data_IF_350740774590
#
_entry.id   IF_350740774590
#
_cell.length_a   1.000
_cell.length_b   1.000
_cell.length_c   1.000
_cell.angle_alpha   90.00
_cell.angle_beta   90.00
_cell.angle_gamma   90.00
#
_symmetry.space_group_name_H-M   'P 1'
#
loop_
_entity.id
_entity.type
_entity.pdbx_description
1 polymer ?
#
# COMPACT_ATOMS: atom_id res chain seq x y z
N UNK A 1 19.07 38.51 -57.41
CA UNK A 1 18.52 38.91 -56.73
C UNK A 1 17.36 37.60 -56.87
N UNK A 2 17.31 36.60 -55.87
CA UNK A 2 16.55 35.72 -55.57
C UNK A 2 17.13 34.58 -54.47
N UNK A 3 16.89 35.00 -53.13
CA UNK A 3 16.61 34.40 -52.45
C UNK A 3 16.22 32.63 -51.83
N UNK A 4 16.87 31.49 -51.91
CA UNK A 4 16.38 30.46 -50.92
C UNK A 4 17.22 29.83 -50.14
N UNK A 5 16.33 30.09 -48.73
CA UNK A 5 17.02 29.97 -47.68
C UNK A 5 16.76 28.43 -47.66
N UNK A 6 17.81 27.64 -46.87
CA UNK A 6 17.66 26.23 -46.47
C UNK A 6 17.00 25.96 -45.66
N UNK A 7 15.81 25.43 -45.60
CA UNK A 7 15.14 25.44 -44.17
C UNK A 7 15.32 23.80 -43.71
N UNK A 8 16.36 23.55 -42.81
CA UNK A 8 16.58 22.82 -42.12
C UNK A 8 15.35 22.23 -41.40
N UNK A 9 14.50 21.25 -42.07
CA UNK A 9 13.76 20.60 -40.44
C UNK A 9 13.90 19.93 -40.16
N UNK A 10 14.52 20.63 -38.78
CA UNK A 10 14.07 19.58 -37.15
C UNK A 10 13.72 19.25 -37.20
N UNK A 11 13.26 17.60 -36.97
CA UNK A 11 12.12 17.01 -36.31
C UNK A 11 12.39 16.86 -34.97
N UNK A 12 11.59 17.76 -34.22
CA UNK A 12 11.58 17.58 -32.72
C UNK A 12 10.86 16.15 -32.42
N UNK A 13 11.78 15.32 -31.64
CA UNK A 13 10.94 13.82 -31.60
C UNK A 13 10.45 14.69 -30.25
N UNK A 14 9.42 15.24 -29.97
CA UNK A 14 8.57 15.22 -28.83
C UNK A 14 8.20 14.09 -28.43
N UNK A 15 9.04 13.32 -27.39
CA UNK A 15 8.45 11.69 -27.00
C UNK A 15 7.69 12.52 -25.88
N UNK A 16 6.60 12.32 -26.12
CA UNK A 16 5.31 12.62 -25.12
C UNK A 16 5.43 10.75 -24.39
N UNK A 17 6.12 10.94 -23.42
CA UNK A 17 5.77 10.12 -23.02
C UNK A 17 4.48 9.95 -22.27
N UNK A 18 3.44 9.31 -23.22
CA UNK A 18 2.10 9.65 -22.95
C UNK A 18 1.79 8.30 -22.22
N UNK A 19 1.77 8.99 -20.27
CA UNK A 19 1.95 8.03 -19.71
C UNK A 19 0.00 8.29 -19.44
N UNK A 20 -0.31 7.08 -20.00
CA UNK A 20 -1.91 6.68 -20.17
C UNK A 20 -1.93 6.75 -18.60
N UNK A 21 -2.76 7.46 -17.71
CA UNK A 21 -2.80 6.84 -16.68
C UNK A 21 -4.04 6.08 -17.46
N UNK A 22 -3.90 4.96 -16.99
CA UNK A 22 -5.29 3.99 -17.29
C UNK A 22 -6.51 4.31 -16.33
N UNK A 23 -7.39 4.82 -16.49
CA UNK A 23 -8.06 5.04 -15.81
C UNK A 23 -9.13 3.86 -15.60
N UNK A 24 -9.06 2.37 -15.86
CA UNK A 24 -9.38 1.28 -15.52
C UNK A 24 -10.20 1.80 -14.51
N UNK A 25 -11.96 1.99 -14.44
CA UNK A 25 -12.90 1.27 -13.96
C UNK A 25 -12.30 0.21 -13.11
N UNK A 26 -11.89 0.94 -11.81
CA UNK A 26 -11.64 -0.66 -10.95
C UNK A 26 -12.73 -0.89 -10.35
N UNK A 27 -13.49 -2.01 -11.03
CA UNK A 27 -14.85 -2.61 -10.55
C UNK A 27 -14.34 -3.70 -9.11
N UNK A 28 -13.03 -3.72 -8.61
CA UNK A 28 -12.88 -3.98 -7.76
C UNK A 28 -11.53 -3.33 -7.18
N UNK A 29 -11.41 -2.36 -6.11
CA UNK A 29 -10.27 -2.04 -5.40
C UNK A 29 -9.21 -3.08 -4.77
N UNK A 30 -9.52 -4.30 -4.14
CA UNK A 30 -8.83 -5.04 -3.73
C UNK A 30 -7.88 -6.05 -4.91
N UNK A 31 -8.89 -6.43 -5.43
CA UNK A 31 -8.63 -6.89 -6.94
C UNK A 31 -7.50 -6.40 -7.67
N UNK A 32 -7.22 -4.70 -7.69
CA UNK A 32 -6.60 -4.09 -8.69
C UNK A 32 -5.32 -4.00 -7.45
N UNK A 33 -5.75 -3.89 -6.06
CA UNK A 33 -4.38 -3.64 -5.51
C UNK A 33 -3.54 -4.95 -5.31
N UNK A 34 -4.12 -6.33 -5.53
CA UNK A 34 -3.39 -7.37 -5.43
C UNK A 34 -2.56 -7.56 -6.84
N UNK A 35 -2.92 -7.09 -8.02
CA UNK A 35 -2.63 -6.87 -9.34
C UNK A 35 -1.36 -6.52 -9.15
N UNK A 36 -1.57 -4.81 -8.37
CA UNK A 36 -0.26 -3.73 -8.30
C UNK A 36 1.17 -4.80 -7.16
N UNK A 37 0.27 -5.49 -6.71
CA UNK A 37 1.86 -6.09 -5.94
C UNK A 37 2.21 -7.11 -6.46
N UNK A 38 1.86 -7.86 -7.61
CA UNK A 38 2.35 -8.92 -8.54
C UNK A 38 2.99 -7.98 -9.83
N UNK A 39 2.67 -6.74 -10.26
CA UNK A 39 3.52 -5.92 -11.30
C UNK A 39 4.84 -5.33 -11.08
N UNK A 40 4.53 -4.86 -9.69
CA UNK A 40 5.57 -3.97 -9.23
C UNK A 40 5.29 -4.11 -7.41
N UNK A 41 6.99 -3.66 -7.39
CA UNK A 41 7.41 -3.27 -5.79
C UNK A 41 6.34 -2.11 -5.13
N UNK A 42 5.47 -2.62 -4.13
CA UNK A 42 5.06 -1.40 -3.55
C UNK A 42 5.66 -1.59 -1.88
N UNK A 43 5.99 -0.29 -1.26
CA UNK A 43 6.40 0.21 -0.22
C UNK A 43 5.17 0.88 0.60
N UNK A 44 4.90 0.09 2.01
CA UNK A 44 3.99 0.49 2.43
C UNK A 44 3.97 0.91 4.32
N UNK A 45 3.89 2.33 4.84
CA UNK A 45 4.37 2.55 5.99
C UNK A 45 3.05 2.43 6.77
N UNK A 46 2.51 1.84 7.70
CA UNK A 46 1.21 1.64 8.95
C UNK A 46 1.46 3.08 9.59
N UNK A 47 0.37 3.85 8.98
CA UNK A 47 0.53 5.15 9.38
C UNK A 47 -0.95 5.77 10.39
N UNK A 48 -1.91 5.02 10.25
CA UNK A 48 -2.91 4.68 11.22
C UNK A 48 -3.82 3.18 11.40
N UNK A 49 -3.92 2.87 12.38
CA UNK A 49 -4.82 1.73 12.95
C UNK A 49 -6.16 1.39 13.77
N UNK A 50 -7.13 0.76 14.02
CA UNK A 50 -7.76 0.67 14.78
C UNK A 50 -7.45 -0.20 16.04
N UNK A 51 -6.16 -0.96 15.99
CA UNK A 51 -6.19 -1.91 16.61
C UNK A 51 -5.05 -3.32 15.84
N UNK A 52 -4.37 -4.38 16.34
CA UNK A 52 -3.17 -4.81 16.25
C UNK A 52 -3.68 -6.28 15.23
N UNK A 53 -3.00 -6.71 14.15
CA UNK A 53 -3.51 -7.87 13.74
C UNK A 53 -1.83 -8.47 13.54
N UNK A 54 -1.26 -8.71 12.25
CA UNK A 54 0.08 -9.16 11.96
C UNK A 54 1.20 -8.14 12.72
N UNK A 55 0.80 -7.10 12.67
CA UNK A 55 1.52 -5.84 13.58
C UNK A 55 1.52 -6.07 15.16
N UNK A 56 2.95 -6.56 15.95
CA UNK A 56 2.88 -6.70 17.21
C UNK A 56 2.54 -5.70 17.86
N UNK A 57 1.61 -5.93 18.80
CA UNK A 57 0.85 -4.95 19.85
C UNK A 57 1.96 -3.61 20.51
N UNK A 58 2.68 -3.94 20.63
CA UNK A 58 4.00 -2.66 21.11
C UNK A 58 4.44 -2.16 19.51
N UNK A 59 4.09 -2.35 18.19
CA UNK A 59 4.52 -1.58 17.22
C UNK A 59 4.57 0.03 16.91
N UNK A 60 5.09 0.70 16.83
CA UNK A 60 5.26 2.16 16.30
C UNK A 60 5.32 2.24 14.62
N UNK A 61 6.81 1.58 14.73
CA UNK A 61 6.44 2.03 13.44
C UNK A 61 6.43 0.49 12.27
N UNK A 62 5.71 0.27 12.33
CA UNK A 62 5.16 -0.86 11.30
C UNK A 62 5.12 -0.39 9.75
N UNK A 63 6.33 -1.65 8.72
CA UNK A 63 6.10 -1.48 7.35
C UNK A 63 6.34 -2.81 6.84
N UNK A 64 5.60 -2.64 5.54
CA UNK A 64 5.73 -4.04 4.81
C UNK A 64 6.29 -3.07 3.10
N UNK A 65 7.04 -4.13 2.74
CA UNK A 65 7.39 -4.17 1.28
C UNK A 65 7.09 -5.48 0.78
N UNK A 66 6.01 -5.11 -0.37
CA UNK A 66 5.69 -6.56 -1.64
C UNK A 66 6.75 -6.18 -2.65
N UNK A 67 7.27 -7.19 -2.71
CA UNK A 67 8.79 -7.31 -3.42
C UNK A 67 8.47 -7.46 -5.52
N UNK A 68 6.59 -7.62 -5.59
CA UNK A 68 6.50 -7.72 -6.86
C UNK A 68 7.20 -8.29 -7.89
N UNK A 69 7.79 -8.83 -7.86
CA UNK A 69 8.96 -9.51 -8.65
C UNK A 69 8.92 -11.27 -9.42
N UNK A 70 7.97 -11.85 -9.02
CA UNK A 70 7.79 -12.90 -9.01
C UNK A 70 6.45 -13.61 -10.09
N UNK A 71 6.10 -12.82 -11.27
CA UNK A 71 4.68 -13.37 -11.51
C UNK A 71 4.64 -14.88 -12.19
N UNK A 72 5.67 -16.02 -11.53
CA UNK A 72 5.44 -17.64 -11.84
C UNK A 72 4.98 -18.15 -10.24
N UNK A 73 4.94 -17.09 -9.41
CA UNK A 73 4.39 -17.54 -8.42
C UNK A 73 2.84 -17.33 -7.96
N UNK A 74 1.77 -17.94 -7.52
CA UNK A 74 0.32 -17.71 -7.62
C UNK A 74 0.19 -16.41 -6.18
N UNK A 75 1.41 -16.10 -5.39
CA UNK A 75 1.56 -15.60 -4.08
C UNK A 75 2.41 -14.87 -4.33
N UNK A 76 2.16 -13.12 -3.40
CA UNK A 76 2.95 -11.82 -3.51
C UNK A 76 3.42 -12.52 -2.65
N UNK A 77 4.83 -12.79 -2.17
CA UNK A 77 5.82 -12.14 -0.97
C UNK A 77 5.82 -11.31 -0.37
N UNK A 78 5.74 -10.43 0.61
CA UNK A 78 6.62 -9.31 1.29
C UNK A 78 7.07 -9.57 2.58
N UNK A 79 8.28 -8.72 3.02
CA UNK A 79 9.01 -8.24 3.98
C UNK A 79 8.64 -7.20 5.06
N UNK A 80 8.70 -7.90 6.22
CA UNK A 80 8.05 -6.74 7.46
C UNK A 80 9.02 -6.09 8.52
N UNK A 81 8.76 -4.97 8.76
CA UNK A 81 10.00 -4.15 9.89
C UNK A 81 8.62 -4.22 10.85
N UNK A 82 9.39 -4.28 12.13
CA UNK A 82 8.31 -3.68 13.27
C UNK A 82 8.93 -2.89 14.45
N UNK A 83 9.04 -1.73 14.19
CA UNK A 83 10.47 -1.18 15.21
C UNK A 83 8.92 -1.49 16.76
N UNK A 84 9.66 -0.97 17.73
CA UNK A 84 9.26 -0.84 19.27
C UNK A 84 9.26 0.63 19.78
N UNK A 85 8.74 1.61 20.61
CA UNK A 85 9.11 2.74 21.05
C UNK A 85 10.17 2.39 21.98
N UNK A 86 10.87 3.69 22.11
CA UNK A 86 12.19 3.57 22.91
C UNK A 86 13.42 2.50 22.08
N UNK A 87 13.27 1.76 21.13
CA UNK A 87 14.25 0.69 20.91
C UNK A 87 14.80 1.63 19.31
N UNK A 88 15.94 2.57 19.22
CA UNK A 88 16.74 2.93 18.68
C UNK A 88 16.62 2.30 17.34
N UNK A 89 16.88 2.51 16.49
CA UNK A 89 18.28 0.60 15.43
C UNK A 89 17.97 -0.23 15.67
N UNK A 90 16.80 -0.71 16.83
CA UNK A 90 16.25 -1.91 16.58
C UNK A 90 14.79 -2.23 15.83
N UNK A 91 15.12 -3.57 15.08
CA UNK A 91 14.04 -3.72 13.95
C UNK A 91 13.39 -5.38 14.21
N UNK A 92 12.29 -5.69 14.17
CA UNK A 92 11.96 -7.22 14.03
C UNK A 92 11.94 -7.27 12.79
N UNK A 93 12.23 -8.27 11.93
CA UNK A 93 11.91 -8.53 10.51
C UNK A 93 11.32 -9.82 10.26
N UNK A 94 10.08 -9.53 9.51
CA UNK A 94 9.40 -10.90 9.60
C UNK A 94 9.58 -11.29 7.76
N UNK A 95 8.50 -12.05 7.43
CA UNK A 95 7.56 -12.20 6.01
C UNK A 95 6.46 -12.66 6.15
N UNK A 96 5.33 -12.52 4.87
CA UNK A 96 4.54 -12.33 4.34
C UNK A 96 4.22 -13.05 3.34
N UNK A 97 2.91 -13.97 2.95
CA UNK A 97 2.34 -14.18 1.51
C UNK A 97 1.06 -13.44 1.56
N UNK A 98 1.09 -13.11 0.43
CA UNK A 98 -0.45 -12.60 -0.21
C UNK A 98 -0.90 -13.09 -0.46
N UNK A 99 -2.27 -13.47 -0.92
CA UNK A 99 -3.13 -14.29 -1.96
C UNK A 99 -4.82 -13.51 -2.34
N UNK A 100 -5.29 -13.80 -3.14
CA UNK A 100 -6.41 -12.90 -3.17
C UNK A 100 -7.29 -14.57 -4.12
N UNK A 101 -8.96 -14.06 -3.37
CA UNK A 101 -9.61 -15.10 -3.42
C UNK A 101 -10.86 -14.86 -4.50
N UNK A 102 -10.79 -14.79 -6.01
CA UNK A 102 -11.63 -14.68 -6.58
C UNK A 102 -12.86 -14.74 -6.68
N UNK A 103 -13.43 -15.68 -5.37
CA UNK A 103 -15.09 -15.89 -5.25
C UNK A 103 -15.62 -15.23 -4.18
N UNK A 104 -14.74 -14.46 -3.03
CA UNK A 104 -14.93 -14.23 -1.99
C UNK A 104 -14.69 -12.88 -2.54
N UNK A 105 -13.74 -12.22 -3.12
CA UNK A 105 -13.58 -10.82 -3.57
C UNK A 105 -12.31 -10.43 -2.49
N UNK A 106 -11.63 -11.56 -1.80
CA UNK A 106 -10.99 -11.19 -0.48
C UNK A 106 -9.70 -11.03 -0.73
N UNK A 107 -8.72 -10.37 -0.15
CA UNK A 107 -7.21 -10.59 -0.11
C UNK A 107 -7.33 -11.37 1.25
N UNK A 108 -6.25 -11.82 1.23
CA UNK A 108 -5.61 -13.11 2.71
C UNK A 108 -3.51 -12.47 2.84
N UNK A 109 -3.50 -12.08 3.89
CA UNK A 109 -2.26 -12.03 4.35
C UNK A 109 -1.77 -13.30 5.35
N UNK A 110 -1.02 -14.23 5.21
CA UNK A 110 -0.18 -15.59 6.00
C UNK A 110 0.90 -14.70 6.51
N UNK A 111 1.48 -15.19 7.99
CA UNK A 111 2.42 -14.97 8.07
C UNK A 111 2.61 -16.30 8.56
N UNK A 112 3.50 -17.29 9.61
CA UNK A 112 3.71 -18.69 10.34
C UNK A 112 2.85 -18.76 11.61
N UNK A 113 2.09 -17.50 11.87
CA UNK A 113 1.55 -17.38 13.52
C UNK A 113 0.24 -16.85 13.10
N UNK A 114 0.02 -16.31 12.20
CA UNK A 114 -1.35 -15.43 11.57
C UNK A 114 -1.73 -15.59 10.42
N UNK A 115 -3.05 -15.50 10.02
CA UNK A 115 -3.55 -15.29 9.27
C UNK A 115 -4.55 -14.62 9.27
N UNK A 116 -4.75 -13.15 7.96
CA UNK A 116 -5.46 -12.34 8.10
C UNK A 116 -6.12 -12.12 6.89
N UNK A 117 -7.74 -11.19 6.62
CA UNK A 117 -8.29 -11.49 5.35
C UNK A 117 -8.79 -9.60 5.40
N UNK A 118 -8.27 -9.19 4.19
CA UNK A 118 -8.16 -7.68 3.62
C UNK A 118 -9.15 -7.54 2.48
N UNK A 119 -9.84 -5.86 2.85
CA UNK A 119 -10.77 -5.86 2.09
C UNK A 119 -9.94 -4.19 1.90
N UNK A 120 -9.63 -4.08 0.14
CA UNK A 120 -9.28 -2.58 0.13
C UNK A 120 -10.41 -1.70 -0.09
N UNK A 121 -10.79 -0.57 0.75
CA UNK A 121 -11.92 0.00 1.05
C UNK A 121 -11.84 1.39 0.08
N UNK A 122 -10.87 1.74 -0.61
CA UNK A 122 -10.22 3.17 -1.33
C UNK A 122 -9.10 2.60 -2.25
N UNK A 123 -9.58 2.99 -3.56
CA UNK A 123 -8.47 2.54 -5.01
C UNK A 123 -7.37 2.87 -4.10
N UNK A 124 -5.80 2.08 -4.44
CA UNK A 124 -4.69 2.28 -4.52
C UNK A 124 -4.37 2.98 -5.65
N UNK A 125 -4.51 4.24 -5.59
CA UNK A 125 -3.51 5.04 -6.82
C UNK A 125 -1.76 5.40 -6.65
N UNK A 126 -1.14 4.35 -5.86
CA UNK A 126 -0.30 4.11 -5.63
C UNK A 126 0.72 4.96 -4.50
N UNK A 127 -0.40 5.59 -3.81
CA UNK A 127 -0.52 6.86 -2.63
C UNK A 127 -0.63 6.39 -0.88
N UNK A 128 -2.02 6.02 -0.72
CA UNK A 128 -2.60 5.70 0.56
C UNK A 128 -2.81 4.78 0.08
N UNK A 129 -3.23 3.59 1.01
CA UNK A 129 -4.22 2.22 1.01
C UNK A 129 -4.94 2.02 2.19
N UNK A 130 -6.48 1.92 2.49
CA UNK A 130 -7.13 2.06 3.43
C UNK A 130 -7.67 0.60 3.61
N UNK A 131 -7.49 -0.12 4.39
CA UNK A 131 -8.31 -1.66 4.28
C UNK A 131 -8.87 -1.77 5.52
N UNK A 132 -9.65 -2.91 5.31
CA UNK A 132 -10.58 -3.75 6.35
C UNK A 132 -10.12 -4.96 6.22
N UNK A 133 -9.52 -4.84 7.83
CA UNK A 133 -9.48 -6.56 8.24
C UNK A 133 -10.01 -7.47 8.71
N UNK A 134 -10.92 -8.61 8.26
CA UNK A 134 -10.78 -9.51 9.74
C UNK A 134 -10.37 -10.60 9.66
N UNK A 135 -10.32 -11.01 11.04
CA UNK A 135 -9.40 -12.61 11.39
C UNK A 135 -10.60 -13.47 11.58
N UNK A 136 -9.97 -14.77 11.12
CA UNK A 136 -11.29 -16.18 11.08
C UNK A 136 -10.26 -17.34 11.48
N UNK A 137 -11.17 -17.98 11.97
CA UNK A 137 -12.38 -18.04 12.66
C UNK A 137 -12.48 -17.26 14.09
N UNK A 138 -13.02 -16.31 14.11
CA UNK A 138 -14.20 -15.86 15.13
C UNK A 138 -15.30 -15.04 14.52
N UNK A 139 -14.39 -13.81 13.48
CA UNK A 139 -14.55 -12.22 12.75
C UNK A 139 -15.62 -11.55 14.11
N UNK A 140 -14.82 -11.86 15.36
CA UNK A 140 -15.38 -10.79 16.36
C UNK A 140 -14.91 -9.39 16.32
N UNK A 141 -13.36 -9.41 15.50
CA UNK A 141 -12.33 -8.22 15.51
C UNK A 141 -12.70 -7.80 14.70
N UNK A 142 -12.90 -6.70 13.95
CA UNK A 142 -12.85 -5.85 12.41
C UNK A 142 -11.63 -4.25 12.95
N UNK A 143 -10.66 -5.21 11.88
CA UNK A 143 -9.78 -3.45 12.26
C UNK A 143 -9.38 -3.11 10.92
N UNK A 144 -9.30 -1.81 11.27
CA UNK A 144 -8.99 -0.43 9.63
C UNK A 144 -7.51 -0.53 10.28
N UNK A 145 -7.01 0.06 8.99
CA UNK A 145 -5.68 0.37 8.65
C UNK A 145 -5.32 1.33 7.71
N UNK A 146 -4.67 2.65 7.69
CA UNK A 146 -4.39 3.22 6.20
C UNK A 146 -2.72 2.94 6.44
N UNK A 147 -2.38 3.11 5.29
CA UNK A 147 -0.87 2.81 4.83
C UNK A 147 -0.83 4.24 4.25
N UNK A 148 0.60 4.26 3.86
CA UNK A 148 1.17 5.44 3.30
C UNK A 148 2.23 5.03 2.49
N UNK A 149 2.17 5.76 1.16
CA UNK A 149 3.97 5.10 0.16
C UNK A 149 5.24 6.36 0.74
N UNK A 150 4.33 7.07 1.36
CA UNK A 150 5.08 8.47 2.28
C UNK A 150 5.29 8.38 3.42
N UNK A 151 7.32 8.28 3.54
CA UNK A 151 7.05 7.88 5.30
C UNK A 151 6.81 8.99 6.06
N UNK A 152 6.17 10.60 5.91
CA UNK A 152 5.93 11.37 6.97
C UNK A 152 4.24 11.22 6.81
N UNK A 153 3.62 9.72 5.84
CA UNK A 153 2.14 9.99 6.14
C UNK A 153 1.24 11.28 5.81
N UNK A 154 1.98 11.60 4.89
CA UNK A 154 1.08 12.93 3.89
C UNK A 154 0.19 12.84 3.59
N UNK A 155 -0.04 11.46 2.76
CA UNK A 155 -1.56 11.13 2.00
C UNK A 155 -2.59 10.23 2.81
N UNK A 156 -1.91 9.88 3.94
CA UNK A 156 -2.64 9.17 4.62
C UNK A 156 -3.28 10.03 5.41
N UNK A 157 -2.68 11.36 6.15
CA UNK A 157 -3.48 11.90 6.93
C UNK A 157 -4.63 12.71 6.12
N UNK A 158 -4.72 12.74 4.99
CA UNK A 158 -5.82 13.61 3.77
C UNK A 158 -6.61 12.02 3.30
N UNK A 159 -6.52 10.96 3.65
CA UNK A 159 -7.43 10.17 3.84
C UNK A 159 -7.86 10.03 4.98
N UNK A 160 -7.43 10.09 5.97
CA UNK A 160 -7.56 9.86 7.27
C UNK A 160 -9.04 11.10 7.50
N UNK A 161 -8.98 12.40 7.14
CA UNK A 161 -9.63 13.38 6.59
C UNK A 161 -11.30 13.01 5.82
N UNK A 162 -11.17 12.26 4.86
CA UNK A 162 -12.34 11.75 3.59
C UNK A 162 -12.93 10.60 4.64
N UNK A 163 -12.10 9.53 5.37
CA UNK A 163 -12.68 8.26 5.38
C UNK A 163 -13.04 8.03 7.03
N UNK A 164 -13.02 9.40 7.95
CA UNK A 164 -13.24 9.73 9.36
C UNK A 164 -13.35 11.04 9.28
N UNK A 165 -14.52 11.83 8.78
CA UNK A 165 -14.94 13.05 8.76
C UNK A 165 -15.40 13.47 10.11
N UNK A 166 -15.59 12.09 10.86
CA UNK A 166 -16.07 12.32 12.54
C UNK A 166 -14.93 11.73 13.34
N UNK A 167 -14.69 12.31 14.62
CA UNK A 167 -13.59 11.39 15.02
C UNK A 167 -14.02 9.55 15.70
N UNK A 168 -13.09 8.94 14.63
CA UNK A 168 -13.09 7.65 14.65
C UNK A 168 -11.55 7.06 15.90
N UNK A 169 -11.70 5.55 15.75
CA UNK A 169 -10.86 4.83 16.69
C UNK A 169 -9.32 4.97 15.78
N UNK A 170 -9.19 5.50 14.90
CA UNK A 170 -7.20 5.31 14.26
C UNK A 170 -6.75 6.59 14.89
N UNK A 171 -5.85 5.74 15.22
CA UNK A 171 -4.70 6.12 16.35
C UNK A 171 -3.63 6.32 14.92
N UNK A 172 -2.63 7.02 15.43
CA UNK A 172 -1.26 7.97 14.46
C UNK A 172 -0.44 6.65 15.05
N UNK A 173 -0.25 5.62 14.65
CA UNK A 173 0.79 4.73 14.96
C UNK A 173 2.74 5.30 14.66
N UNK A 174 2.65 5.78 14.04
CA UNK A 174 4.04 6.31 13.35
C UNK A 174 4.56 7.36 14.46
N UNK A 175 5.74 6.79 14.73
CA UNK A 175 6.59 7.99 15.62
C UNK A 175 7.71 8.61 14.89
N UNK A 176 7.12 9.97 14.03
CA UNK A 176 7.81 11.07 13.37
C UNK A 176 8.95 11.43 13.94
N UNK A 177 10.32 11.31 14.04
CA UNK A 177 11.41 11.52 15.20
C UNK A 177 11.43 13.71 14.35
N UNK A 178 11.18 13.99 14.80
CA UNK A 178 11.14 15.70 14.08
C UNK A 178 12.40 15.88 15.07
N UNK A 179 13.73 16.16 13.85
CA UNK A 179 14.83 16.65 13.89
C UNK A 179 14.51 17.93 14.11
#
# INVERSE_FOLDING_TARGET
MHTMKSIMLMMAFCSSLLFTCNCSNVDNPTKQFFKDMQERPILLYQCYHSGYTIDPPTSTNFTILFDGTNPSTAGVVGSTWSATAGTPNSYVIGSLQASYDETTDIAVLTTSTFEEYFTVLEPFVGKSLYIRIEEVPKKETVVYKIYDSDFECKNAKKLLEKVCPDTCDLELTREICNN
#
